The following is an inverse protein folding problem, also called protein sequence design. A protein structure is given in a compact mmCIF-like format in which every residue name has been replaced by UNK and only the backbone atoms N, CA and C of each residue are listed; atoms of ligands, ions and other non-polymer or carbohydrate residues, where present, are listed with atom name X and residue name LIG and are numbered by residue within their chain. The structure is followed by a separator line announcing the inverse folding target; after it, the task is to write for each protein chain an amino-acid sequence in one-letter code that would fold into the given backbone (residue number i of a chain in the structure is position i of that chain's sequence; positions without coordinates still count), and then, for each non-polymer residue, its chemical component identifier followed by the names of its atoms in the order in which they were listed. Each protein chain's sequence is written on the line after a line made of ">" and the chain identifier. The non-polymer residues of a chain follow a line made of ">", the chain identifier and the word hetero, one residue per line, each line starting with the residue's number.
data_IF_425245504234
#
_entry.id   IF_425245504234
#
_cell.length_a   1.000
_cell.length_b   1.000
_cell.length_c   1.000
_cell.angle_alpha   90.00
_cell.angle_beta   90.00
_cell.angle_gamma   90.00
#
_symmetry.space_group_name_H-M   'P 1'
#
loop_
_entity.id
_entity.type
_entity.pdbx_description
1 polymer ?
#
# COMPACT_ATOMS: atom_id res chain seq x y z
N UNK A 1 40.46 -60.96 27.73
CA UNK A 1 40.62 -59.80 26.69
C UNK A 1 38.71 -59.79 26.20
N UNK A 2 38.45 -60.47 25.76
CA UNK A 2 36.94 -60.66 25.06
C UNK A 2 35.74 -60.26 26.26
N UNK A 3 36.07 -60.67 27.76
CA UNK A 3 34.99 -59.65 28.90
C UNK A 3 35.33 -58.55 28.85
N UNK A 4 36.70 -58.10 28.65
CA UNK A 4 37.28 -56.38 28.74
C UNK A 4 36.17 -55.89 27.95
N UNK A 5 36.23 -56.17 26.38
CA UNK A 5 35.78 -55.67 25.43
C UNK A 5 34.29 -55.52 25.39
N UNK A 6 33.66 -56.60 25.52
CA UNK A 6 32.15 -56.74 26.44
C UNK A 6 31.80 -55.28 27.16
N UNK A 7 32.89 -55.34 28.75
CA UNK A 7 32.26 -54.32 29.93
C UNK A 7 32.41 -52.78 29.07
N UNK A 8 33.55 -52.73 28.04
CA UNK A 8 33.51 -51.34 27.52
C UNK A 8 32.58 -51.25 26.23
N UNK A 9 32.16 -51.83 25.51
CA UNK A 9 31.17 -51.93 24.44
C UNK A 9 29.66 -51.67 25.21
N UNK A 10 29.48 -52.04 26.30
CA UNK A 10 28.32 -52.02 27.10
C UNK A 10 28.29 -50.51 28.04
N UNK A 11 29.29 -49.96 28.36
CA UNK A 11 29.31 -48.96 28.97
C UNK A 11 29.16 -47.57 27.84
N UNK A 12 30.06 -47.52 26.73
CA UNK A 12 30.01 -46.74 25.41
C UNK A 12 28.32 -47.00 25.25
N UNK A 13 27.50 -48.10 24.85
CA UNK A 13 25.78 -48.27 24.39
C UNK A 13 25.50 -47.41 25.54
N UNK A 14 25.81 -47.83 26.57
CA UNK A 14 24.88 -46.94 27.82
C UNK A 14 25.49 -45.19 27.81
N UNK A 15 26.12 -44.61 27.22
CA UNK A 15 26.53 -43.45 27.42
C UNK A 15 25.91 -42.61 26.26
N UNK A 16 26.22 -43.63 24.50
CA UNK A 16 25.40 -43.10 23.73
C UNK A 16 23.65 -43.10 23.42
N UNK A 17 23.44 -43.80 24.25
CA UNK A 17 21.73 -43.65 24.89
C UNK A 17 21.22 -42.61 25.92
N UNK A 18 22.45 -42.30 26.98
CA UNK A 18 22.42 -41.63 27.52
C UNK A 18 22.11 -40.49 26.96
N UNK A 19 23.27 -40.16 25.42
CA UNK A 19 23.59 -38.62 25.17
C UNK A 19 22.35 -38.78 23.83
N UNK A 20 21.78 -39.64 23.53
CA UNK A 20 21.06 -39.29 22.39
C UNK A 20 19.82 -38.87 23.39
N UNK A 21 19.54 -39.17 24.30
CA UNK A 21 18.06 -38.52 25.67
C UNK A 21 18.36 -37.37 25.76
N UNK A 22 19.52 -36.92 25.92
CA UNK A 22 20.09 -35.51 25.99
C UNK A 22 19.56 -34.76 25.12
N UNK A 23 19.87 -35.25 23.66
CA UNK A 23 19.98 -34.47 22.87
C UNK A 23 18.12 -34.24 22.40
N UNK A 24 17.78 -35.53 22.32
CA UNK A 24 16.00 -34.82 22.33
C UNK A 24 15.49 -34.00 23.18
N UNK A 25 15.64 -33.96 24.63
CA UNK A 25 14.90 -33.33 25.18
C UNK A 25 15.50 -31.94 24.98
N UNK A 26 16.80 -31.66 24.73
CA UNK A 26 17.43 -30.28 24.50
C UNK A 26 16.54 -30.04 22.79
N UNK A 27 16.53 -30.60 21.85
CA UNK A 27 16.03 -30.31 21.28
C UNK A 27 14.31 -30.15 21.14
N UNK A 28 13.46 -30.53 21.82
CA UNK A 28 11.97 -30.24 22.55
C UNK A 28 11.92 -29.24 23.12
N UNK A 29 13.34 -28.96 23.80
CA UNK A 29 12.75 -27.70 24.12
C UNK A 29 13.28 -26.29 23.36
N UNK A 30 14.34 -26.43 22.38
CA UNK A 30 14.29 -25.65 21.49
C UNK A 30 13.39 -25.38 20.40
N UNK A 31 12.84 -26.12 20.24
CA UNK A 31 11.57 -26.50 19.55
C UNK A 31 9.96 -25.69 20.13
N UNK A 32 10.24 -25.73 21.17
CA UNK A 32 9.31 -25.15 21.96
C UNK A 32 9.60 -23.97 22.20
N UNK A 33 10.83 -22.95 22.86
CA UNK A 33 11.01 -22.18 22.24
C UNK A 33 11.09 -21.24 20.99
N UNK A 34 11.08 -22.15 19.76
CA UNK A 34 11.37 -21.15 18.38
C UNK A 34 9.82 -20.73 18.51
N UNK A 35 9.01 -21.84 18.73
CA UNK A 35 6.86 -21.57 18.40
C UNK A 35 6.88 -20.57 19.53
N UNK A 36 7.47 -20.36 20.20
CA UNK A 36 6.80 -19.39 21.48
C UNK A 36 7.43 -17.93 20.93
N UNK A 37 8.71 -17.86 20.49
CA UNK A 37 9.13 -16.75 20.35
C UNK A 37 8.53 -16.17 18.28
N UNK A 38 8.54 -17.43 17.94
CA UNK A 38 7.49 -17.07 16.41
C UNK A 38 6.02 -16.51 16.96
N UNK A 39 5.75 -16.96 17.58
CA UNK A 39 4.46 -16.70 18.25
C UNK A 39 4.41 -14.87 18.60
N UNK A 40 5.47 -14.74 19.44
CA UNK A 40 5.70 -13.74 20.06
C UNK A 40 5.47 -12.45 18.85
N UNK A 41 6.66 -12.69 17.64
CA UNK A 41 7.10 -12.07 17.02
C UNK A 41 5.99 -11.60 16.01
N UNK A 42 4.95 -12.22 15.62
CA UNK A 42 3.79 -12.44 14.79
C UNK A 42 2.95 -11.73 15.51
N UNK A 43 2.65 -11.67 16.59
CA UNK A 43 1.68 -10.68 17.37
C UNK A 43 2.32 -9.15 17.70
N UNK A 44 3.78 -8.76 17.65
CA UNK A 44 4.51 -8.13 17.95
C UNK A 44 4.18 -7.73 16.23
N UNK A 45 4.28 -8.11 15.31
CA UNK A 45 4.23 -7.93 13.95
C UNK A 45 3.12 -7.06 13.68
N UNK A 46 1.40 -8.11 13.94
CA UNK A 46 0.21 -7.69 13.78
C UNK A 46 0.36 -6.69 14.59
N UNK A 47 0.74 -6.16 16.03
CA UNK A 47 0.74 -4.75 16.85
C UNK A 47 1.20 -3.26 15.26
N UNK A 48 2.62 -4.40 15.18
CA UNK A 48 3.18 -2.97 14.55
C UNK A 48 2.35 -2.19 13.25
N UNK A 49 1.55 -3.79 12.66
CA UNK A 49 0.73 -3.47 11.27
C UNK A 49 -0.69 -2.63 11.71
N UNK A 50 -0.81 -2.87 12.92
CA UNK A 50 -2.29 -2.15 13.50
C UNK A 50 -2.10 -0.38 13.46
N UNK A 51 -0.58 -0.44 14.00
CA UNK A 51 -0.08 1.10 14.64
C UNK A 51 -0.06 1.83 13.16
N UNK A 52 0.73 1.23 11.76
CA UNK A 52 1.17 1.88 10.82
C UNK A 52 0.43 1.58 9.66
N UNK A 53 -1.13 2.58 9.51
CA UNK A 53 -2.26 2.45 8.57
C UNK A 53 -1.79 3.54 8.17
N UNK A 54 -1.62 4.80 8.15
CA UNK A 54 -1.19 6.26 7.79
C UNK A 54 0.20 6.58 7.37
N UNK A 55 0.39 6.82 6.39
CA UNK A 55 1.57 8.15 5.99
C UNK A 55 1.55 8.63 7.06
N UNK A 56 2.79 9.24 7.17
CA UNK A 56 3.19 9.73 8.34
C UNK A 56 3.52 11.52 7.81
N UNK A 57 3.59 11.28 6.46
CA UNK A 57 4.10 12.87 6.20
C UNK A 57 2.51 13.23 6.09
N UNK A 58 1.97 12.22 5.11
CA UNK A 58 0.47 13.38 4.68
C UNK A 58 -0.96 13.20 5.57
N UNK A 59 -0.45 12.10 6.96
CA UNK A 59 -1.73 11.76 7.67
C UNK A 59 -2.62 11.13 6.75
N UNK A 60 -2.63 10.65 5.81
CA UNK A 60 -3.69 10.03 4.91
C UNK A 60 -3.38 8.05 5.27
N UNK A 61 -4.44 7.68 4.90
CA UNK A 61 -4.58 6.10 5.06
C UNK A 61 -3.34 5.84 4.05
N UNK A 62 -2.14 4.39 4.51
CA UNK A 62 -1.07 4.33 3.47
C UNK A 62 -2.30 3.37 2.80
N UNK A 63 -1.37 2.36 1.57
CA UNK A 63 -1.00 1.76 0.22
C UNK A 63 -2.06 0.43 1.54
N UNK A 64 -1.74 0.00 2.61
CA UNK A 64 -1.78 -1.20 2.78
C UNK A 64 -3.33 -1.25 3.59
N UNK A 65 -3.81 0.31 4.17
CA UNK A 65 -4.76 0.43 4.46
C UNK A 65 -5.88 0.46 3.88
N UNK A 66 -5.53 1.03 2.20
CA UNK A 66 -6.26 1.72 1.00
C UNK A 66 -6.67 0.30 0.53
N UNK A 67 -5.80 -0.82 0.36
CA UNK A 67 -6.14 -2.49 0.45
C UNK A 67 -7.04 -3.39 0.65
N UNK A 68 -6.87 -2.80 1.94
CA UNK A 68 -7.67 -3.74 3.22
C UNK A 68 -9.94 -2.26 3.10
N UNK A 69 -9.36 -1.22 2.53
CA UNK A 69 -10.46 -0.40 2.39
C UNK A 69 -11.68 -1.04 1.02
N UNK A 70 -10.50 -1.63 0.29
CA UNK A 70 -10.83 -1.82 -0.91
C UNK A 70 -11.73 -3.50 -1.04
N UNK A 71 -10.94 -4.60 -0.16
CA UNK A 71 -11.32 -5.61 0.27
C UNK A 71 -12.99 -5.53 0.90
N UNK A 72 -13.01 -4.49 1.54
CA UNK A 72 -14.27 -4.44 2.64
C UNK A 72 -15.71 -3.77 1.54
N UNK A 73 -14.75 -3.13 0.60
CA UNK A 73 -16.04 -2.46 -0.31
C UNK A 73 -16.04 -3.13 -1.70
N UNK A 74 -15.23 -4.39 -1.73
CA UNK A 74 -15.85 -5.52 -2.63
C UNK A 74 -16.92 -6.20 -1.98
N UNK A 75 -16.75 -6.63 -1.23
CA UNK A 75 -17.85 -7.11 -0.08
C UNK A 75 -19.51 -6.70 -0.22
N UNK A 76 -18.92 -5.05 0.23
CA UNK A 76 -20.04 -4.36 -0.09
C UNK A 76 -20.77 -4.48 -1.65
N UNK A 77 -20.39 -4.40 -2.51
CA UNK A 77 -20.97 -4.20 -3.70
C UNK A 77 -21.49 -5.73 -4.23
N UNK A 78 -20.72 -6.82 -3.61
CA UNK A 78 -21.04 -8.10 -4.05
C UNK A 78 -23.00 -7.97 -3.65
N UNK A 79 -23.18 -7.21 -2.44
CA UNK A 79 -24.74 -7.03 -1.94
C UNK A 79 -25.42 -6.21 -2.68
N UNK A 80 -24.56 -4.99 -2.74
CA UNK A 80 -25.54 -3.58 -3.54
C UNK A 80 -25.43 -3.25 -4.55
N UNK A 81 -24.95 -4.46 -5.92
CA UNK A 81 -24.28 -4.42 -6.85
C UNK A 81 -24.02 -2.65 -7.49
N UNK A 82 -23.97 -2.17 -6.44
CA UNK A 82 -23.72 -0.43 -6.88
C UNK A 82 -22.38 -0.21 -7.36
N UNK A 83 -21.74 0.11 -8.40
CA UNK A 83 -20.43 0.49 -9.10
C UNK A 83 -19.28 1.22 -8.47
N UNK A 84 -18.12 0.79 -8.06
CA UNK A 84 -17.42 1.93 -7.35
C UNK A 84 -16.24 1.99 -8.39
N UNK A 85 -15.51 3.08 -8.19
CA UNK A 85 -14.30 3.32 -9.10
C UNK A 85 -12.65 3.91 -8.31
N UNK A 86 -11.65 3.55 -9.10
CA UNK A 86 -10.46 3.57 -8.90
C UNK A 86 -9.87 5.18 -9.70
N UNK A 87 -9.80 6.24 -8.64
CA UNK A 87 -8.25 6.97 -9.33
C UNK A 87 -7.27 7.20 -9.02
N UNK A 88 -6.39 6.77 -10.02
CA UNK A 88 -4.68 7.09 -9.28
C UNK A 88 -4.35 8.32 -10.06
N UNK A 89 -3.37 8.47 -9.38
CA UNK A 89 -3.36 10.26 -9.35
C UNK A 89 -1.43 10.11 -8.98
N UNK A 90 -0.39 10.93 -9.74
CA UNK A 90 0.37 11.29 -9.33
C UNK A 90 0.67 12.86 -9.73
N UNK A 91 1.63 13.15 -9.14
CA UNK A 91 2.42 14.93 -9.50
C UNK A 91 3.33 15.10 -10.30
N UNK A 92 3.05 15.76 -11.23
CA UNK A 92 3.52 15.96 -12.65
C UNK A 92 5.04 16.70 -12.40
N UNK A 93 5.89 16.27 -12.79
CA UNK A 93 7.36 16.65 -12.79
C UNK A 93 7.76 16.82 -11.20
N UNK A 94 7.58 15.84 -10.09
CA UNK A 94 7.76 15.87 -8.57
C UNK A 94 9.24 15.73 -8.06
N UNK A 95 9.99 14.83 -9.05
CA UNK A 95 11.25 15.00 -9.24
C UNK A 95 12.20 15.85 -9.21
N UNK A 96 11.67 17.30 -10.23
CA UNK A 96 12.16 18.45 -10.45
C UNK A 96 12.37 19.36 -9.57
N UNK A 97 10.90 19.29 -8.58
CA UNK A 97 10.56 19.78 -7.18
C UNK A 97 11.53 19.84 -6.39
N UNK A 98 11.73 18.46 -6.28
CA UNK A 98 12.72 17.92 -5.10
C UNK A 98 14.31 18.17 -5.81
N UNK A 99 14.50 17.95 -7.14
CA UNK A 99 15.98 18.54 -7.28
C UNK A 99 16.13 19.88 -7.18
N UNK A 100 15.08 20.88 -7.55
CA UNK A 100 14.85 22.40 -7.45
C UNK A 100 15.13 23.46 -6.22
N UNK A 101 14.32 22.50 -5.63
CA UNK A 101 13.87 23.46 -4.08
C UNK A 101 14.11 22.14 -2.66
N UNK A 102 14.58 21.31 -2.87
CA UNK A 102 15.02 20.27 -2.13
C UNK A 102 13.96 19.34 -1.39
N UNK A 103 13.75 18.45 -0.68
CA UNK A 103 13.27 17.79 -0.56
C UNK A 103 12.18 17.70 0.91
N UNK A 104 12.06 18.79 1.65
CA UNK A 104 11.56 19.63 2.71
C UNK A 104 10.30 20.64 1.48
N UNK A 105 10.31 21.17 0.34
CA UNK A 105 9.64 21.55 -0.60
C UNK A 105 8.84 20.89 -0.88
N UNK A 106 9.41 19.69 -1.16
CA UNK A 106 8.80 18.20 -2.24
C UNK A 106 7.68 18.15 -0.92
N UNK A 107 8.42 17.60 0.48
CA UNK A 107 6.87 17.62 0.89
C UNK A 107 5.98 18.26 1.72
N UNK A 108 5.73 19.40 1.28
CA UNK A 108 4.85 20.88 1.57
C UNK A 108 4.30 20.25 0.38
N UNK A 109 4.61 20.09 -0.74
CA UNK A 109 3.85 19.85 -1.91
C UNK A 109 3.38 18.95 -1.91
N UNK A 110 3.26 17.54 -1.31
CA UNK A 110 2.89 16.51 -0.96
C UNK A 110 1.16 16.90 0.00
N UNK A 111 2.04 17.13 0.98
CA UNK A 111 0.98 17.87 2.18
C UNK A 111 -0.27 18.30 1.73
N UNK A 112 0.48 19.81 0.64
CA UNK A 112 -0.88 20.05 0.20
C UNK A 112 -1.69 19.88 -0.66
N UNK A 113 -1.25 18.45 -1.87
CA UNK A 113 -1.46 17.94 -2.53
C UNK A 113 -2.51 17.10 -2.23
N UNK A 114 -2.34 16.51 -0.70
CA UNK A 114 -3.33 15.65 -0.23
C UNK A 114 -4.48 16.57 0.63
N UNK A 115 -3.76 17.23 1.27
CA UNK A 115 -4.97 18.23 2.24
C UNK A 115 -6.24 18.76 1.07
N UNK A 116 -5.77 19.15 -0.47
CA UNK A 116 -6.07 19.66 -1.20
C UNK A 116 -7.39 19.06 -1.71
N UNK A 117 -6.92 17.84 -2.18
CA UNK A 117 -7.65 16.39 -2.81
C UNK A 117 -8.81 15.83 -1.68
N UNK A 118 -8.26 15.64 -0.54
CA UNK A 118 -9.22 15.06 0.85
C UNK A 118 -10.48 16.42 0.76
N UNK A 119 -10.10 17.30 0.90
CA UNK A 119 -11.11 18.63 1.11
C UNK A 119 -12.16 18.39 0.45
N UNK A 120 -12.09 17.72 -1.30
CA UNK A 120 -12.62 17.59 -2.18
C UNK A 120 -13.60 16.35 -2.14
N UNK A 121 -13.53 15.50 -1.67
CA UNK A 121 -14.00 14.19 -1.05
C UNK A 121 -15.13 13.81 -0.34
N UNK A 122 -15.94 13.21 -0.44
CA UNK A 122 -17.23 13.03 0.11
C UNK A 122 -16.96 12.11 1.58
N UNK A 123 -17.79 12.05 2.46
CA UNK A 123 -17.69 11.21 3.78
C UNK A 123 -17.08 9.95 3.77
N UNK A 124 -17.62 9.00 2.62
CA UNK A 124 -17.26 7.90 2.40
C UNK A 124 -16.30 7.83 1.02
N UNK A 125 -16.02 8.51 0.29
CA UNK A 125 -14.47 8.28 -0.62
C UNK A 125 -13.07 8.27 0.08
N UNK A 126 -12.20 7.39 -0.28
CA UNK A 126 -10.93 7.08 0.38
C UNK A 126 -10.11 7.57 -0.20
N UNK A 127 -8.80 8.66 -0.09
CA UNK A 127 -7.46 8.34 -0.46
C UNK A 127 -6.90 8.25 0.33
N UNK A 128 -5.53 8.02 -0.23
CA UNK A 128 -4.55 7.14 0.33
C UNK A 128 -3.32 7.56 -0.45
N UNK A 129 -2.17 7.59 -0.15
CA UNK A 129 -0.73 7.81 -0.39
C UNK A 129 -0.35 6.41 -0.74
N UNK A 130 -0.17 6.05 -1.80
CA UNK A 130 0.28 4.75 -2.59
C UNK A 130 1.72 4.52 -2.70
N UNK A 131 2.37 5.22 -3.00
CA UNK A 131 3.56 5.94 -3.29
C UNK A 131 4.46 6.55 -2.91
N UNK A 132 5.48 7.10 -3.81
CA UNK A 132 6.19 8.38 -3.04
C UNK A 132 5.40 9.92 -3.56
N UNK A 133 5.35 9.98 -4.51
CA UNK A 133 4.38 10.90 -5.13
C UNK A 133 2.82 10.28 -5.66
N UNK A 134 2.60 9.58 -5.64
CA UNK A 134 1.16 8.57 -5.76
C UNK A 134 0.15 8.50 -5.04
N UNK A 135 -0.54 8.86 -5.40
CA UNK A 135 -2.44 8.41 -4.12
C UNK A 135 -3.17 8.17 -5.20
N UNK A 136 -4.21 7.01 -4.51
CA UNK A 136 -4.83 5.80 -4.53
C UNK A 136 -6.45 6.64 -4.20
N UNK A 137 -7.34 7.03 -5.25
CA UNK A 137 -8.80 7.44 -4.64
C UNK A 137 -9.52 6.19 -5.04
N UNK A 138 -10.24 6.08 -4.13
CA UNK A 138 -11.42 4.90 -4.04
C UNK A 138 -12.79 5.69 -3.77
N UNK A 139 -13.63 5.55 -4.90
CA UNK A 139 -14.90 6.08 -4.60
C UNK A 139 -15.79 5.26 -5.00
N UNK A 140 -16.69 4.87 -3.91
CA UNK A 140 -18.18 4.09 -3.38
C UNK A 140 -19.01 4.56 -4.47
N UNK A 141 -19.77 3.78 -4.80
CA UNK A 141 -21.68 4.00 -5.22
C UNK A 141 -21.29 5.33 -6.39
N UNK A 142 -19.70 4.92 -7.30
CA UNK A 142 -19.33 6.44 -8.51
C UNK A 142 -19.72 5.10 -9.98
N UNK A 143 -20.16 5.74 -10.54
CA UNK A 143 -19.81 5.44 -11.50
C UNK A 143 -18.73 5.86 -12.72
N UNK A 144 -18.26 5.47 -14.07
CA UNK A 144 -17.18 6.13 -14.57
C UNK A 144 -17.35 7.75 -14.91
N UNK A 145 -18.09 7.81 -15.18
CA UNK A 145 -18.45 9.38 -15.50
C UNK A 145 -18.51 9.81 -14.61
N UNK A 146 -19.10 9.47 -12.95
CA UNK A 146 -18.84 10.40 -12.11
C UNK A 146 -17.68 10.03 -11.42
N UNK A 147 -16.88 9.21 -11.48
CA UNK A 147 -15.44 9.63 -11.03
C UNK A 147 -14.67 10.10 -12.22
N UNK A 148 -15.09 10.10 -13.42
CA UNK A 148 -14.47 11.26 -14.54
C UNK A 148 -14.56 12.82 -13.36
N UNK A 149 -15.70 13.33 -13.49
CA UNK A 149 -16.32 14.74 -13.33
C UNK A 149 -15.64 14.51 -11.63
N UNK A 150 -15.21 14.00 -10.56
CA UNK A 150 -14.17 14.43 -9.49
C UNK A 150 -12.92 14.17 -9.83
N UNK A 151 -12.59 13.53 -10.82
CA UNK A 151 -10.96 13.19 -11.42
C UNK A 151 -10.75 14.88 -11.94
N UNK A 152 -11.02 15.91 -12.96
CA UNK A 152 -11.19 16.90 -13.36
C UNK A 152 -11.55 18.16 -12.35
N UNK A 153 -12.15 17.95 -11.17
CA UNK A 153 -12.30 18.75 -9.83
C UNK A 153 -11.06 18.66 -9.17
N UNK A 154 -9.98 17.54 -8.71
CA UNK A 154 -9.06 17.40 -8.29
C UNK A 154 -8.15 18.47 -9.02
N UNK A 155 -7.66 17.78 -10.72
CA UNK A 155 -6.86 18.50 -11.72
C UNK A 155 -6.85 19.70 -11.31
N UNK A 156 -8.48 20.75 -11.67
CA UNK A 156 -8.75 21.98 -11.93
C UNK A 156 -8.09 22.48 -10.73
N UNK A 157 -8.68 22.07 -9.92
CA UNK A 157 -8.36 22.42 -8.40
C UNK A 157 -6.99 22.83 -8.08
N UNK A 158 -5.87 21.66 -7.96
CA UNK A 158 -4.63 21.58 -7.97
C UNK A 158 -3.66 22.52 -8.69
N UNK A 159 -4.51 22.45 -10.27
CA UNK A 159 -3.77 23.63 -11.07
C UNK A 159 -3.66 24.74 -11.26
N UNK A 160 -4.95 25.11 -10.24
CA UNK A 160 -5.17 26.60 -9.69
C UNK A 160 -4.57 26.77 -8.59
N UNK A 161 -4.46 26.35 -7.71
CA UNK A 161 -3.36 26.10 -6.43
C UNK A 161 -2.12 26.46 -6.36
N UNK A 162 -1.26 27.43 -5.61
CA UNK A 162 -0.04 27.40 -5.71
C UNK A 162 0.11 27.07 -3.93
N UNK A 163 1.61 26.45 -4.34
CA UNK A 163 1.76 25.61 -2.72
C UNK A 163 2.91 27.11 -2.22
N UNK A 164 2.75 27.36 -0.83
CA UNK A 164 3.45 28.44 -0.05
C UNK A 164 4.80 27.77 0.72
N UNK A 165 6.16 28.08 0.28
CA UNK A 165 7.10 27.12 1.13
C UNK A 165 7.95 28.65 1.25
N UNK A 166 8.17 29.16 2.28
CA UNK A 166 8.64 30.55 2.82
C UNK A 166 8.84 31.35 1.77
N UNK A 167 9.56 31.97 1.09
CA UNK A 167 9.42 33.02 -0.22
C UNK A 167 8.85 32.63 -1.50
N UNK A 168 8.83 30.97 -1.21
CA UNK A 168 8.52 30.71 -3.15
C UNK A 168 7.34 30.58 -3.29
N UNK A 169 6.68 30.25 -4.23
CA UNK A 169 5.35 30.16 -4.88
C UNK A 169 5.74 28.80 -6.08
N UNK A 170 5.23 28.07 -5.85
CA UNK A 170 5.31 26.36 -6.45
C UNK A 170 3.92 26.05 -7.12
N UNK A 171 3.36 26.46 -8.25
CA UNK A 171 2.46 25.57 -8.96
C UNK A 171 3.38 24.41 -9.64
N UNK A 172 2.17 23.07 -9.30
CA UNK A 172 2.11 21.56 -9.90
C UNK A 172 0.65 21.17 -10.38
N UNK A 173 1.29 20.36 -11.33
CA UNK A 173 0.00 19.79 -11.68
C UNK A 173 0.00 18.57 -11.61
N UNK A 174 -1.51 17.82 -11.86
CA UNK A 174 -1.59 16.41 -11.56
C UNK A 174 -1.91 15.61 -12.53
N UNK A 175 -1.52 14.20 -13.05
CA UNK A 175 -2.30 13.73 -14.17
C UNK A 175 -2.95 12.28 -13.26
N UNK A 176 -4.41 12.01 -13.75
CA UNK A 176 -4.85 10.85 -13.04
C UNK A 176 -5.65 9.78 -14.37
N UNK A 177 -5.49 8.67 -13.55
CA UNK A 177 -6.36 7.89 -14.29
C UNK A 177 -7.57 7.46 -13.56
N UNK A 178 -8.05 6.91 -14.56
CA UNK A 178 -9.50 6.62 -14.04
C UNK A 178 -9.86 4.85 -14.41
N UNK A 179 -10.32 4.23 -13.35
CA UNK A 179 -11.36 2.73 -13.89
C UNK A 179 -12.47 2.55 -13.28
N UNK A 180 -12.91 2.06 -13.51
CA UNK A 180 -14.28 1.26 -12.52
C UNK A 180 -14.34 -0.29 -12.31
N UNK A 181 -14.17 -0.34 -10.89
CA UNK A 181 -13.81 -1.53 -10.43
C UNK A 181 -14.34 -2.78 -11.74
N UNK A 182 -13.89 -3.98 -11.89
CA UNK A 182 -14.03 -5.08 -13.08
C UNK A 182 -14.35 -5.98 -11.79
N UNK A 183 -15.46 -7.00 -11.81
CA UNK A 183 -15.61 -7.99 -10.92
C UNK A 183 -14.97 -9.09 -11.54
N UNK A 184 -14.85 -9.25 -12.55
CA UNK A 184 -14.27 -10.68 -13.08
C UNK A 184 -12.78 -10.58 -13.40
N UNK A 185 -12.05 -8.95 -13.35
CA UNK A 185 -11.25 -9.28 -13.28
C UNK A 185 -10.28 -8.77 -12.26
N UNK A 186 -11.15 -8.49 -10.89
CA UNK A 186 -10.65 -8.09 -9.43
C UNK A 186 -10.11 -6.70 -9.24
N UNK A 187 -9.61 -6.23 -7.75
CA UNK A 187 -8.95 -5.38 -7.62
C UNK A 187 -7.58 -4.60 -8.16
N UNK A 188 -6.90 -5.70 -8.25
CA UNK A 188 -5.47 -5.87 -8.60
C UNK A 188 -5.67 -5.27 -10.15
N UNK A 189 -6.15 -5.90 -10.64
CA UNK A 189 -6.27 -5.62 -12.54
C UNK A 189 -7.26 -4.22 -12.21
N UNK A 190 -8.17 -3.61 -11.87
CA UNK A 190 -9.02 -2.65 -11.67
C UNK A 190 -8.03 -1.69 -11.62
N UNK A 191 -7.06 -1.63 -10.23
CA UNK A 191 -6.03 -1.12 -10.37
C UNK A 191 -5.06 -0.21 -11.39
N UNK A 192 -4.56 -1.75 -11.81
CA UNK A 192 -3.65 -1.21 -12.76
C UNK A 192 -4.39 -0.75 -13.93
N UNK A 193 -5.50 -1.07 -14.50
CA UNK A 193 -6.05 -0.14 -15.68
C UNK A 193 -6.22 1.18 -15.12
N UNK A 194 -6.43 1.67 -14.12
CA UNK A 194 -6.11 3.08 -13.57
C UNK A 194 -4.80 3.64 -13.72
N UNK A 195 -3.93 2.73 -13.55
CA UNK A 195 -2.62 3.57 -13.65
C UNK A 195 -2.19 3.31 -14.93
N UNK A 196 -2.51 2.19 -15.45
CA UNK A 196 -2.01 1.96 -17.39
C UNK A 196 -2.99 3.54 -17.72
N UNK A 197 -3.96 4.22 -17.26
CA UNK A 197 -4.53 5.39 -17.52
C UNK A 197 -3.88 6.50 -17.29
N UNK A 198 -3.39 6.36 -16.02
CA UNK A 198 -2.17 7.62 -15.88
C UNK A 198 -1.27 7.48 -16.42
N UNK A 199 -0.56 6.50 -16.59
CA UNK A 199 0.91 6.40 -17.60
C UNK A 199 0.62 7.36 -18.87
N UNK A 200 -0.20 7.14 -20.12
CA UNK A 200 -1.18 7.26 -20.75
C UNK A 200 -1.01 8.72 -21.07
N UNK A 201 -1.69 9.32 -19.91
CA UNK A 201 -1.95 10.66 -19.42
C UNK A 201 -0.17 11.32 -19.43
N UNK A 202 0.59 10.89 -18.61
CA UNK A 202 2.12 11.60 -18.93
C UNK A 202 2.59 11.27 -20.22
N UNK A 203 2.60 10.74 -20.73
CA UNK A 203 3.25 10.23 -22.19
C UNK A 203 2.31 11.02 -22.85
N UNK A 204 1.10 11.55 -22.96
CA UNK A 204 0.56 12.48 -23.72
C UNK A 204 0.17 13.94 -23.56
N UNK A 205 1.95 14.57 -22.40
CA UNK A 205 1.68 15.66 -22.36
C UNK A 205 0.76 16.21 -20.60
N UNK A 206 0.75 15.11 -19.84
CA UNK A 206 0.48 15.83 -18.29
C UNK A 206 -0.53 16.72 -18.20
N UNK A 207 -0.87 16.54 -16.73
CA UNK A 207 -1.92 17.56 -16.74
C UNK A 207 -3.55 17.32 -17.16
N UNK A 208 -3.88 16.46 -17.16
CA UNK A 208 -4.86 15.69 -17.55
C UNK A 208 -5.89 14.22 -17.16
N UNK A 209 -6.81 13.85 -17.17
CA UNK A 209 -7.57 12.75 -16.78
C UNK A 209 -8.00 11.96 -18.13
N UNK A 210 -7.43 10.68 -17.86
CA UNK A 210 -7.60 9.28 -18.86
C UNK A 210 -8.49 8.62 -17.88
N UNK A 211 -9.72 8.12 -18.78
CA UNK A 211 -9.96 7.28 -18.11
C UNK A 211 -10.01 6.17 -18.94
N UNK A 212 -9.61 5.34 -18.05
CA UNK A 212 -9.55 3.51 -19.00
C UNK A 212 -10.47 3.29 -20.12
N UNK A 213 -10.19 2.81 -20.86
CA UNK A 213 -10.98 1.84 -22.16
C UNK A 213 -10.49 0.82 -22.50
N UNK A 214 -11.29 -0.82 -22.48
CA UNK A 214 -11.01 -1.70 -22.90
C UNK A 214 -10.65 -1.41 -24.05
N UNK A 215 -9.58 -2.04 -24.34
CA UNK A 215 -9.00 -2.15 -25.86
C UNK A 215 -10.21 -2.92 -26.30
N UNK A 216 -11.00 -2.56 -27.59
CA UNK A 216 -12.02 -3.41 -28.45
C UNK A 216 -11.14 -4.45 -29.18
#
# INVERSE_FOLDING_TARGET
>A
EIGILAKHCNIMHHTIKRQIAELNAHREMLEQEVQERTKELEEANKKLDLISRTDELTGLPNRRDMLRTIDNEIQRVTRSKKPFCFIFIDIDHFKNVNDTYGHACGDEVLKHVSATIRNLLRKYDVLARYGGEEFLTLLPETDLEGAKIVAERFRKTIENTTVIFGKLSIKVTITLGVAQYDHALGADKSIQMADRALYEGKETGRNKVIVWKPES
#
